data_IF_307591462998
#
_entry.id   IF_307591462998
#
_cell.length_a   1.000
_cell.length_b   1.000
_cell.length_c   1.000
_cell.angle_alpha   90.00
_cell.angle_beta   90.00
_cell.angle_gamma   90.00
#
_symmetry.space_group_name_H-M   'P 1'
#
loop_
_entity.id
_entity.type
_entity.pdbx_description
1 polymer ?
#
# COMPACT_ATOMS: atom_id res chain seq x y z
N UNK A 1 12.23 -13.61 3.97
CA UNK A 1 11.47 -14.77 3.52
C UNK A 1 10.82 -13.62 1.91
N UNK A 2 11.06 -14.51 0.67
CA UNK A 2 10.36 -13.52 -0.74
C UNK A 2 8.97 -13.85 -0.57
N UNK A 3 8.08 -12.93 0.38
CA UNK A 3 7.23 -13.09 -0.25
C UNK A 3 6.83 -11.38 -0.13
N UNK A 4 5.01 -11.16 -1.21
CA UNK A 4 4.22 -10.16 -1.34
C UNK A 4 3.11 -10.22 -0.41
N UNK A 5 2.62 -9.72 0.32
CA UNK A 5 1.66 -9.90 0.84
C UNK A 5 0.27 -9.62 0.04
N UNK A 6 0.10 -8.63 -0.64
CA UNK A 6 -1.22 -7.87 -1.39
C UNK A 6 -1.88 -7.55 -0.67
N UNK A 7 -2.10 -7.56 0.13
CA UNK A 7 -3.31 -6.76 0.82
C UNK A 7 -2.93 -6.39 2.64
N UNK A 8 -2.30 -5.58 2.03
CA UNK A 8 -1.64 -4.56 3.72
C UNK A 8 -2.54 -3.86 4.17
N UNK A 9 -3.01 -3.62 5.00
CA UNK A 9 -4.12 -2.90 5.78
C UNK A 9 -4.15 -2.97 7.21
N UNK A 10 -5.13 -1.76 7.72
CA UNK A 10 -4.95 -2.21 9.01
C UNK A 10 -5.59 -2.89 9.76
N UNK A 11 -5.93 -3.70 9.21
CA UNK A 11 -7.43 -4.64 9.49
C UNK A 11 -6.84 -6.10 9.37
N UNK A 12 -5.49 -6.03 9.03
CA UNK A 12 -4.32 -7.23 8.86
C UNK A 12 -3.09 -7.14 9.89
N UNK A 13 -3.10 -6.08 10.68
CA UNK A 13 -2.25 -6.17 11.69
C UNK A 13 -2.86 -5.64 13.11
N UNK A 14 -2.54 -7.09 14.15
CA UNK A 14 -2.92 -7.71 14.67
C UNK A 14 -1.97 -7.21 15.82
N UNK A 15 -2.75 -6.13 17.14
CA UNK A 15 -2.13 -5.85 18.40
C UNK A 15 -1.72 -6.83 19.35
N UNK A 16 -0.37 -7.54 19.82
CA UNK A 16 -0.69 -8.01 21.15
C UNK A 16 -0.39 -7.35 22.19
N UNK A 17 -1.43 -7.26 22.88
CA UNK A 17 -1.82 -6.82 24.09
C UNK A 17 -0.73 -6.96 25.30
N UNK A 18 0.05 -7.68 25.53
CA UNK A 18 1.32 -8.42 26.58
C UNK A 18 2.52 -7.71 26.17
N UNK A 19 2.60 -7.41 24.86
CA UNK A 19 4.24 -7.12 24.75
C UNK A 19 3.96 -5.95 23.91
N UNK A 20 3.12 -5.30 23.30
CA UNK A 20 2.90 -4.02 22.68
C UNK A 20 3.61 -4.50 21.25
N UNK A 21 3.35 -5.48 20.49
CA UNK A 21 3.86 -5.79 19.20
C UNK A 21 2.51 -5.85 18.30
N UNK A 22 2.97 -5.79 16.91
CA UNK A 22 2.25 -6.34 16.00
C UNK A 22 2.80 -6.99 15.52
N UNK A 23 1.34 -7.91 14.89
CA UNK A 23 1.56 -9.57 13.81
C UNK A 23 0.80 -8.89 12.60
N UNK A 24 1.55 -9.04 11.68
CA UNK A 24 0.81 -9.10 10.39
C UNK A 24 -0.06 -10.34 10.16
N UNK A 25 -1.32 -10.86 10.08
CA UNK A 25 -2.05 -11.97 9.54
C UNK A 25 -2.65 -11.71 8.23
N UNK A 26 -3.51 -12.84 8.11
CA UNK A 26 -3.89 -13.21 6.76
C UNK A 26 -3.49 -12.37 5.55
N UNK A 27 -2.43 -14.30 5.04
CA UNK A 27 -1.88 -14.47 4.05
C UNK A 27 -2.16 -15.00 2.86
N UNK A 28 -3.80 -14.52 2.79
CA UNK A 28 -4.68 -15.43 1.48
C UNK A 28 -4.24 -14.60 0.35
N UNK A 29 -3.77 -13.85 -0.06
CA UNK A 29 -3.64 -13.01 -1.59
C UNK A 29 -2.00 -13.02 -1.63
N UNK A 30 -1.16 -13.79 -0.57
CA UNK A 30 0.08 -13.56 -0.37
C UNK A 30 0.81 -14.12 -2.15
N UNK A 31 1.85 -14.00 -2.09
CA UNK A 31 2.88 -14.65 -3.02
C UNK A 31 4.15 -14.77 -2.86
N UNK A 32 4.87 -15.54 -3.53
CA UNK A 32 6.18 -15.80 -3.11
C UNK A 32 6.81 -14.98 -4.55
N UNK A 33 7.92 -14.52 -4.45
CA UNK A 33 8.77 -14.58 -5.54
C UNK A 33 9.70 -14.89 -5.64
N UNK A 34 10.73 -15.75 -6.89
CA UNK A 34 11.92 -15.90 -6.83
C UNK A 34 13.09 -14.17 -7.72
N UNK A 35 13.95 -14.61 -7.16
CA UNK A 35 15.17 -13.37 -7.39
C UNK A 35 15.54 -13.60 -9.15
N UNK A 36 15.02 -14.54 -9.51
CA UNK A 36 15.39 -15.30 -11.23
C UNK A 36 14.12 -14.60 -12.07
N UNK A 37 12.60 -14.69 -11.02
CA UNK A 37 11.53 -14.56 -12.00
C UNK A 37 11.02 -12.51 -11.91
N UNK A 38 11.17 -12.41 -12.89
CA UNK A 38 10.96 -11.05 -13.23
C UNK A 38 8.98 -11.43 -13.52
N UNK A 39 8.21 -10.75 -12.51
CA UNK A 39 7.44 -10.23 -12.24
C UNK A 39 5.94 -11.37 -12.50
N UNK A 40 5.21 -12.21 -11.82
CA UNK A 40 4.01 -13.18 -12.54
C UNK A 40 3.06 -11.60 -12.40
N UNK A 41 2.06 -11.71 -13.45
CA UNK A 41 0.76 -11.18 -13.57
C UNK A 41 -0.49 -12.03 -12.81
N UNK A 42 -0.60 -11.48 -11.41
CA UNK A 42 -1.50 -11.97 -10.49
C UNK A 42 -2.59 -11.01 -10.82
N UNK A 43 -3.69 -12.20 -10.31
CA UNK A 43 -5.35 -11.99 -10.58
C UNK A 43 -5.74 -10.84 -9.30
N UNK A 44 -6.25 -9.43 -9.41
CA UNK A 44 -6.36 -8.39 -8.52
C UNK A 44 -7.30 -8.70 -7.42
N UNK A 45 -6.52 -8.63 -5.97
CA UNK A 45 -7.39 -9.79 -5.10
C UNK A 45 -7.09 -7.97 -3.63
N UNK A 46 -7.67 -8.48 -2.66
CA UNK A 46 -6.97 -7.98 -1.42
C UNK A 46 -7.78 -5.95 -1.42
N UNK A 47 -7.98 -5.11 -0.82
CA UNK A 47 -8.28 -4.36 -0.14
C UNK A 47 -7.70 -2.97 -1.20
N UNK A 48 -7.80 -2.22 -2.22
CA UNK A 48 -7.56 -1.43 -2.90
C UNK A 48 -7.17 -0.01 -2.12
N UNK A 49 -8.09 0.38 -1.12
CA UNK A 49 -7.50 1.66 -0.47
C UNK A 49 -5.85 2.15 -0.49
N UNK A 50 -5.56 1.19 0.15
CA UNK A 50 -4.11 1.44 0.76
C UNK A 50 -3.01 1.13 -0.04
N UNK A 51 -3.72 0.57 -1.16
CA UNK A 51 -2.44 0.42 -2.63
C UNK A 51 -1.97 2.21 -3.11
N UNK A 52 -1.14 1.19 -3.76
CA UNK A 52 0.31 2.37 -4.68
C UNK A 52 -0.50 2.96 -6.06
N UNK A 53 -0.43 4.29 -5.57
CA UNK A 53 -0.67 5.08 -7.11
C UNK A 53 -0.59 4.87 -8.58
N UNK A 54 0.64 3.70 -8.42
CA UNK A 54 0.80 2.79 -10.02
C UNK A 54 -0.31 1.76 -10.07
N UNK A 55 -0.32 1.08 -9.33
CA UNK A 55 -1.77 -0.02 -8.57
C UNK A 55 -2.76 0.75 -9.38
N UNK A 56 -3.74 1.78 -8.37
CA UNK A 56 -4.69 2.50 -8.43
C UNK A 56 -4.73 2.89 -9.72
N UNK A 57 -3.55 3.57 -10.75
CA UNK A 57 -4.17 3.69 -12.08
C UNK A 57 -4.22 2.52 -12.74
N UNK A 58 -2.92 1.53 -12.96
CA UNK A 58 -3.50 0.56 -13.79
C UNK A 58 -4.46 -0.50 -13.26
N UNK A 59 -5.32 -0.19 -12.27
CA UNK A 59 -6.72 -1.18 -12.08
C UNK A 59 -7.82 -0.21 -12.52
N UNK A 60 -7.50 1.40 -12.74
CA UNK A 60 -8.71 2.02 -12.92
C UNK A 60 -8.47 2.07 -14.73
N UNK A 61 -7.16 1.93 -15.45
CA UNK A 61 -7.01 2.07 -16.83
C UNK A 61 -7.34 0.97 -17.18
N UNK A 62 -7.40 -0.42 -16.45
CA UNK A 62 -7.55 -1.67 -17.36
C UNK A 62 -9.44 -2.28 -16.65
N UNK A 63 -9.95 -1.14 -15.80
CA UNK A 63 -11.27 -1.39 -15.23
C UNK A 63 -12.47 -1.28 -16.44
N UNK A 64 -12.77 -2.49 -16.51
CA UNK A 64 -14.11 -2.29 -17.37
C UNK A 64 -15.26 -2.81 -16.87
N UNK A 65 -16.69 -1.81 -17.09
CA UNK A 65 -17.62 -2.33 -16.15
C UNK A 65 -18.54 -3.42 -17.01
N UNK A 66 -18.12 -4.11 -17.66
CA UNK A 66 -18.48 -5.85 -18.32
C UNK A 66 -17.81 -6.51 -17.76
N UNK A 67 -16.50 -6.18 -17.53
CA UNK A 67 -15.41 -6.71 -16.76
C UNK A 67 -14.93 -8.71 -17.86
N UNK A 68 -14.85 -8.37 -19.20
CA UNK A 68 -14.87 -9.88 -19.74
C UNK A 68 -13.52 -10.69 -19.59
N UNK A 69 -12.28 -9.57 -19.04
CA UNK A 69 -11.31 -10.18 -18.51
C UNK A 69 -10.69 -10.36 -17.07
N UNK A 70 -9.77 -10.69 -16.86
CA UNK A 70 -9.48 -11.23 -14.97
C UNK A 70 -8.88 -10.00 -15.20
N UNK A 71 -8.70 -8.88 -13.82
CA UNK A 71 -8.16 -7.64 -13.72
C UNK A 71 -6.91 -8.80 -13.27
N UNK A 72 -5.64 -8.37 -13.84
CA UNK A 72 -4.42 -8.85 -13.68
C UNK A 72 -3.66 -7.56 -13.26
N UNK A 73 -2.68 -7.50 -12.43
CA UNK A 73 -1.74 -6.83 -11.89
C UNK A 73 -0.64 -7.30 -11.58
N UNK A 74 0.86 -6.95 -11.78
CA UNK A 74 2.31 -7.37 -11.85
C UNK A 74 2.91 -6.55 -10.38
N UNK A 75 2.98 -7.06 -9.29
CA UNK A 75 3.24 -6.48 -7.84
C UNK A 75 4.84 -6.20 -7.99
N UNK A 76 4.85 -5.10 -7.90
CA UNK A 76 6.69 -5.04 -7.80
C UNK A 76 6.58 -5.35 -5.85
N UNK A 77 8.53 -5.48 -5.67
CA UNK A 77 8.50 -6.24 -4.32
C UNK A 77 8.79 -4.87 -3.17
N UNK A 78 8.21 -3.76 -3.90
CA UNK A 78 7.67 -2.29 -3.33
C UNK A 78 6.39 -2.22 -3.08
N UNK A 79 5.45 -3.07 -3.37
CA UNK A 79 4.08 -2.79 -2.94
C UNK A 79 3.59 -3.02 -1.73
N UNK A 80 3.80 -3.90 -1.12
CA UNK A 80 3.95 -3.68 0.50
C UNK A 80 4.26 -2.32 1.13
N UNK A 81 5.20 -1.72 1.20
CA UNK A 81 6.18 -1.25 1.43
C UNK A 81 4.95 0.45 1.28
N UNK A 82 4.85 0.49 0.04
CA UNK A 82 4.31 1.83 -0.33
C UNK A 82 2.38 1.76 0.39
N UNK A 83 2.28 0.62 0.40
CA UNK A 83 0.92 0.31 1.61
C UNK A 83 1.50 0.81 3.02
N UNK A 84 2.35 0.07 3.31
CA UNK A 84 3.05 0.22 4.56
C UNK A 84 3.29 1.97 4.94
N UNK A 85 3.67 2.55 4.10
CA UNK A 85 3.48 4.31 3.76
C UNK A 85 1.76 5.19 4.13
N UNK A 86 1.13 4.19 3.17
CA UNK A 86 -0.11 4.95 3.29
C UNK A 86 -1.17 4.81 4.27
N UNK A 87 -0.41 3.60 5.21
CA UNK A 87 -1.22 2.93 6.29
C UNK A 87 -0.61 4.13 7.42
N UNK A 88 0.56 4.43 7.64
CA UNK A 88 1.77 5.51 8.38
C UNK A 88 0.67 6.51 8.71
N UNK A 89 0.35 7.29 7.07
CA UNK A 89 -0.56 8.55 6.35
C UNK A 89 -2.21 8.37 7.88
N UNK A 90 -2.13 7.21 6.97
CA UNK A 90 -4.24 6.96 7.86
C UNK A 90 -4.13 6.72 9.65
N UNK A 91 -2.76 6.31 10.02
CA UNK A 91 -2.70 6.24 11.62
C UNK A 91 -2.23 7.66 12.14
N UNK A 92 -1.38 8.63 11.34
CA UNK A 92 -0.63 9.51 12.07
C UNK A 92 -1.59 10.87 11.75
N UNK A 93 -2.59 11.08 10.72
CA UNK A 93 -3.41 12.16 10.26
C UNK A 93 -5.09 11.81 10.31
N UNK A 94 -5.83 12.60 11.34
CA UNK A 94 -7.17 12.11 11.63
C UNK A 94 -7.70 12.74 10.28
N UNK A 95 -7.53 13.91 9.64
CA UNK A 95 -7.85 14.52 8.61
C UNK A 95 -7.65 13.01 7.34
N UNK A 96 -6.87 12.66 7.46
CA UNK A 96 -6.78 11.22 6.41
C UNK A 96 -7.47 10.04 6.65
N UNK A 97 -7.80 9.87 7.77
CA UNK A 97 -8.21 8.64 8.51
C UNK A 97 -10.20 9.01 8.18
N UNK A 98 -10.65 9.88 8.36
CA UNK A 98 -11.77 10.64 8.08
C UNK A 98 -12.47 10.46 6.53
N UNK A 99 -11.21 10.54 5.97
CA UNK A 99 -11.53 11.20 3.96
C UNK A 99 -11.05 9.27 3.65
N UNK A 100 -10.26 8.70 4.47
CA UNK A 100 -10.58 7.11 4.02
C UNK A 100 -11.63 6.38 4.47
N UNK A 101 -12.47 6.56 5.43
CA UNK A 101 -13.25 6.22 5.96
C UNK A 101 -14.48 6.32 5.19
N UNK A 102 -14.44 7.63 4.39
CA UNK A 102 -16.05 7.94 3.13
C UNK A 102 -15.39 7.34 2.20
N UNK A 103 -13.67 7.19 1.87
CA UNK A 103 -13.59 6.31 0.69
C UNK A 103 -13.91 4.97 0.53
N UNK A 104 -13.75 3.87 1.96
CA UNK A 104 -14.28 2.69 2.18
C UNK A 104 -15.71 2.47 1.68
N UNK A 105 -16.83 3.56 1.89
CA UNK A 105 -18.04 3.37 1.81
C UNK A 105 -18.64 3.21 0.33
N UNK A 106 -17.69 3.91 -0.48
CA UNK A 106 -18.24 4.02 -2.07
C UNK A 106 -18.07 2.76 -2.88
N UNK A 107 -18.64 2.85 -3.83
CA UNK A 107 -18.49 1.73 -5.24
C UNK A 107 -17.15 1.31 -5.37
N UNK A 108 -16.79 0.55 -6.39
CA UNK A 108 -15.40 -0.42 -6.19
C UNK A 108 -14.79 0.76 -6.84
N UNK A 109 -14.85 1.20 -8.45
CA UNK A 109 -14.57 2.07 -9.50
C UNK A 109 -14.31 3.75 -8.38
N UNK A 110 -15.30 4.19 -7.94
CA UNK A 110 -15.32 5.58 -7.23
C UNK A 110 -14.35 5.28 -6.50
N UNK A 111 -14.49 4.32 -5.63
CA UNK A 111 -13.59 3.95 -4.24
C UNK A 111 -11.90 4.27 -4.90
N UNK A 112 -11.92 3.76 -6.31
CA UNK A 112 -10.23 3.50 -6.84
C UNK A 112 -10.12 5.26 -6.78
N UNK A 113 -10.63 5.41 -7.96
CA UNK A 113 -10.06 6.94 -8.38
C UNK A 113 -10.29 8.03 -7.08
N UNK A 114 -11.31 7.61 -6.10
CA UNK A 114 -10.92 8.65 -4.80
C UNK A 114 -9.08 8.14 -3.67
N UNK A 115 -9.69 6.80 -3.84
CA UNK A 115 -8.09 6.92 -3.82
C UNK A 115 -7.14 6.93 -4.14
N UNK A 116 -6.71 7.02 -5.56
CA UNK A 116 -5.86 7.87 -6.29
C UNK A 116 -5.59 9.06 -6.14
N UNK A 117 -6.78 9.91 -6.38
CA UNK A 117 -6.94 11.42 -6.03
C UNK A 117 -6.20 12.02 -4.57
N UNK A 118 -6.31 10.85 -3.73
CA UNK A 118 -6.55 10.86 -1.99
C UNK A 118 -4.41 10.96 -1.84
N UNK A 119 -3.94 9.52 -2.55
CA UNK A 119 -2.64 9.58 -2.18
C UNK A 119 -1.65 10.33 -3.30
N UNK A 120 -2.21 10.48 -4.68
CA UNK A 120 -1.39 11.36 -5.42
C UNK A 120 -1.46 12.83 -4.48
N UNK A 121 -2.71 13.71 -3.92
CA UNK A 121 -2.78 14.72 -3.05
C UNK A 121 -1.69 14.82 -2.18
N UNK A 122 -1.58 13.71 -1.32
CA UNK A 122 -0.72 13.52 -0.29
C UNK A 122 0.76 13.44 -0.39
N UNK A 123 0.80 12.61 -1.83
CA UNK A 123 2.47 12.54 -2.23
C UNK A 123 3.05 14.11 -2.94
N UNK A 124 1.74 15.13 -2.78
CA UNK A 124 2.67 16.58 -3.23
C UNK A 124 2.77 17.49 -2.53
N UNK A 125 1.57 17.31 -1.43
CA UNK A 125 1.70 18.15 -0.26
C UNK A 125 3.11 17.33 1.06
N UNK A 126 3.12 16.27 0.75
CA UNK A 126 3.68 15.92 2.26
C UNK A 126 5.47 15.62 1.40
N UNK A 127 6.34 16.60 1.87
CA UNK A 127 7.46 16.61 0.80
C UNK A 127 8.51 15.45 1.77
N UNK A 128 8.29 14.62 2.95
CA UNK A 128 9.09 13.58 3.97
C UNK A 128 8.32 12.19 3.13
N UNK A 129 7.08 12.72 2.97
CA UNK A 129 6.20 11.24 2.56
C UNK A 129 6.99 10.81 0.99
N UNK A 130 6.76 12.43 0.32
CA UNK A 130 7.50 12.15 -1.06
C UNK A 130 8.79 11.67 -1.44
N UNK A 131 9.27 11.94 -0.56
CA UNK A 131 11.01 11.83 0.01
C UNK A 131 11.49 10.36 -0.48
N UNK A 132 10.65 9.46 0.78
CA UNK A 132 10.30 8.25 1.42
C UNK A 132 9.66 7.41 0.33
N UNK A 133 9.00 7.78 -0.24
CA UNK A 133 8.49 7.21 -1.37
C UNK A 133 9.62 7.09 -2.35
N UNK A 134 10.00 7.86 -3.16
CA UNK A 134 10.84 8.09 -3.92
C UNK A 134 12.47 7.22 -3.48
N UNK A 135 12.88 7.06 -2.25
CA UNK A 135 14.00 6.39 -1.73
C UNK A 135 13.56 4.71 -1.83
N UNK A 136 11.60 4.47 -1.63
CA UNK A 136 11.67 3.48 -1.63
C UNK A 136 11.31 2.66 -3.48
N UNK A 137 10.77 3.65 -4.54
CA UNK A 137 10.55 3.59 -5.86
C UNK A 137 12.16 3.08 -6.37
N UNK A 138 13.65 4.25 -6.35
CA UNK A 138 14.64 4.22 -6.56
C UNK A 138 15.71 2.92 -6.50
N UNK A 139 15.41 2.70 -4.71
CA UNK A 139 16.19 1.33 -4.21
C UNK A 139 15.59 0.20 -4.81
N UNK A 140 15.78 -0.19 -6.54
CA UNK A 140 15.82 -1.55 -6.65
C UNK A 140 16.46 -2.68 -6.35
N UNK A 141 16.06 -3.66 -5.77
CA UNK A 141 16.25 -4.78 -5.65
C UNK A 141 17.04 -5.24 -4.36
N UNK A 142 17.54 -4.36 -3.73
CA UNK A 142 18.45 -4.81 -2.41
C UNK A 142 17.86 -3.83 -1.35
N UNK A 143 16.40 -3.47 -1.11
CA UNK A 143 15.56 -3.20 -0.38
C UNK A 143 15.27 -4.37 0.48
N UNK A 144 15.94 -4.02 2.19
CA UNK A 144 15.11 -4.88 3.60
C UNK A 144 14.22 -4.20 4.00
N UNK A 145 13.07 -4.06 4.72
CA UNK A 145 12.95 -3.92 5.57
C UNK A 145 13.65 -3.08 7.11
N UNK A 146 14.72 -3.36 7.08
CA UNK A 146 15.44 -2.85 8.33
C UNK A 146 16.20 -1.93 7.78
N UNK A 147 16.54 -1.21 6.96
CA UNK A 147 17.21 -0.17 5.61
C UNK A 147 16.16 0.65 5.90
N UNK A 148 14.91 0.56 5.93
CA UNK A 148 13.62 1.43 5.66
C UNK A 148 13.44 1.72 6.55
N UNK A 149 13.08 1.23 8.10
CA UNK A 149 12.57 1.10 9.20
C UNK A 149 12.75 2.26 10.01
N UNK A 150 14.14 3.08 9.91
CA UNK A 150 14.21 4.51 10.67
C UNK A 150 13.60 5.51 9.75
N UNK A 151 13.58 5.43 8.56
CA UNK A 151 13.51 6.74 7.97
C UNK A 151 11.77 6.47 7.85
N UNK A 152 11.06 5.42 7.49
CA UNK A 152 9.60 5.05 8.24
C UNK A 152 9.52 5.34 9.48
N UNK A 153 9.80 5.33 10.64
CA UNK A 153 10.36 5.59 12.05
C UNK A 153 9.88 7.15 12.14
N UNK A 154 10.92 7.73 11.35
CA UNK A 154 11.41 9.30 11.72
C UNK A 154 9.90 9.79 10.86
N UNK A 155 9.56 9.15 9.47
CA UNK A 155 7.75 9.92 9.08
C UNK A 155 6.88 9.95 10.37
N UNK A 156 6.43 8.59 10.42
CA UNK A 156 5.52 8.83 11.76
C UNK A 156 5.39 9.68 12.93
N UNK A 157 6.62 9.52 13.59
CA UNK A 157 7.09 10.20 14.71
C UNK A 157 6.85 12.00 14.29
N UNK A 158 7.36 12.74 12.85
CA UNK A 158 7.23 14.01 12.31
C UNK A 158 5.64 13.84 11.66
N UNK A 159 5.08 13.15 12.17
CA UNK A 159 3.53 13.13 11.37
C UNK A 159 2.68 13.00 12.65
N UNK A 160 3.21 12.80 13.53
CA UNK A 160 2.21 12.79 14.80
C UNK A 160 1.96 14.30 15.50
N UNK A 161 1.52 14.89 14.75
CA UNK A 161 0.77 16.19 15.54
C UNK A 161 -1.00 15.82 15.88
#
# INVERSE_FOLDING_TARGET
RRIIHRDLRPDNLMVVTKCSHLKLIDFGFATSFNTNETTKELSIGGTIIFADTKFLKHYLDTYSEFQLKPLVYNYPRTSDLQCALNIIMFMAHSRIKIEMNLIQQLQTKTKAEESLKLWTRIKEVNTNYSELLKSINDKKQTLNFSTIKEEIKKLFLKNIQ
#
